data_IF_521271841470
#
_entry.id   IF_521271841470
#
_cell.length_a   1.000
_cell.length_b   1.000
_cell.length_c   1.000
_cell.angle_alpha   90.00
_cell.angle_beta   90.00
_cell.angle_gamma   90.00
#
_symmetry.space_group_name_H-M   'P 1'
#
loop_
_entity.id
_entity.type
_entity.pdbx_description
1 polymer ?
#
# COMPACT_ATOMS: atom_id res chain seq x y z
N UNK A 1 -7.75 40.78 -13.76
CA UNK A 1 -7.97 39.06 -14.25
C UNK A 1 -9.67 39.15 -13.90
N UNK A 2 -10.04 39.21 -15.02
CA UNK A 2 -11.27 39.27 -14.90
C UNK A 2 -12.26 38.19 -14.27
N UNK A 3 -13.33 38.67 -13.65
CA UNK A 3 -14.13 37.63 -12.66
C UNK A 3 -14.76 36.50 -13.71
N UNK A 4 -14.97 36.30 -14.96
CA UNK A 4 -15.37 35.51 -16.05
C UNK A 4 -13.71 34.32 -16.22
N UNK A 5 -13.10 35.33 -16.17
CA UNK A 5 -11.11 34.04 -16.14
C UNK A 5 -11.35 33.12 -14.73
N UNK A 6 -11.44 34.23 -14.01
CA UNK A 6 -11.55 33.35 -12.00
C UNK A 6 -12.46 31.78 -12.44
N UNK A 7 -13.47 31.91 -13.25
CA UNK A 7 -14.83 31.09 -13.62
C UNK A 7 -14.18 29.98 -14.15
N UNK A 8 -13.52 30.28 -15.21
CA UNK A 8 -13.15 29.76 -16.24
C UNK A 8 -11.86 28.60 -15.43
N UNK A 9 -11.07 29.13 -14.83
CA UNK A 9 -9.32 28.21 -14.20
C UNK A 9 -10.30 27.48 -13.48
N UNK A 10 -11.41 27.86 -12.28
CA UNK A 10 -12.04 27.28 -11.24
C UNK A 10 -12.49 25.68 -11.83
N UNK A 11 -13.35 26.01 -13.03
CA UNK A 11 -14.15 24.93 -13.45
C UNK A 11 -12.64 23.53 -14.19
N UNK A 12 -11.70 24.06 -15.09
CA UNK A 12 -10.63 23.57 -15.57
C UNK A 12 -10.19 22.97 -14.32
N UNK A 13 -9.65 23.78 -13.03
CA UNK A 13 -9.45 22.56 -12.09
C UNK A 13 -9.90 21.76 -11.23
N UNK A 14 -11.08 22.27 -11.10
CA UNK A 14 -12.29 21.47 -11.08
C UNK A 14 -12.64 19.77 -11.56
N UNK A 15 -12.54 19.88 -12.93
CA UNK A 15 -12.21 18.99 -13.45
C UNK A 15 -10.70 17.99 -13.48
N UNK A 16 -9.71 19.02 -13.45
CA UNK A 16 -8.64 18.32 -13.41
C UNK A 16 -8.51 17.33 -11.99
N UNK A 17 -9.14 17.78 -10.62
CA UNK A 17 -8.97 17.05 -9.37
C UNK A 17 -10.30 15.43 -9.52
N UNK A 18 -11.31 16.01 -10.25
CA UNK A 18 -12.28 14.65 -10.82
C UNK A 18 -11.67 13.74 -11.62
N UNK A 19 -10.62 14.22 -12.71
CA UNK A 19 -10.31 12.96 -13.39
C UNK A 19 -8.91 12.68 -12.94
N UNK A 20 -8.41 12.81 -11.99
CA UNK A 20 -7.63 12.28 -10.98
C UNK A 20 -7.78 11.75 -9.81
N UNK A 21 -8.94 12.02 -9.34
CA UNK A 21 -9.79 10.94 -8.78
C UNK A 21 -10.45 9.75 -9.16
N UNK A 22 -10.66 9.87 -9.80
CA UNK A 22 -11.38 8.80 -10.82
C UNK A 22 -10.08 8.09 -11.22
N UNK A 23 -8.72 8.09 -11.47
CA UNK A 23 -7.66 7.51 -11.73
C UNK A 23 -7.05 6.85 -10.80
N UNK A 24 -7.35 7.30 -9.19
CA UNK A 24 -7.17 7.37 -7.94
C UNK A 24 -8.00 6.01 -7.61
N UNK A 25 -9.44 5.90 -7.59
CA UNK A 25 -10.35 5.16 -7.77
C UNK A 25 -10.01 4.03 -8.31
N UNK A 26 -10.11 4.07 -10.32
CA UNK A 26 -9.82 3.00 -10.65
C UNK A 26 -8.65 1.79 -10.26
N UNK A 27 -7.56 2.54 -10.01
CA UNK A 27 -5.94 2.15 -9.86
C UNK A 27 -6.50 0.94 -8.67
N UNK A 28 -7.46 1.80 -7.79
CA UNK A 28 -7.54 0.97 -6.55
C UNK A 28 -8.39 -0.60 -6.79
N UNK A 29 -9.20 -0.25 -7.66
CA UNK A 29 -9.98 -1.58 -8.07
C UNK A 29 -9.36 -2.64 -8.87
N UNK A 30 -8.17 -2.35 -10.07
CA UNK A 30 -7.26 -3.11 -11.02
C UNK A 30 -6.05 -3.82 -9.87
N UNK A 31 -5.82 -3.53 -8.57
CA UNK A 31 -5.07 -4.00 -8.04
C UNK A 31 -5.06 -5.11 -7.27
N UNK A 32 -6.53 -5.13 -7.05
CA UNK A 32 -7.23 -5.90 -5.80
C UNK A 32 -8.12 -7.21 -6.39
N UNK A 33 -7.24 -7.97 -6.84
CA UNK A 33 -7.60 -9.71 -7.52
C UNK A 33 -7.88 -9.96 -5.88
N UNK A 34 -9.52 -10.31 -5.69
CA UNK A 34 -10.50 -10.48 -4.58
C UNK A 34 -10.00 -11.60 -3.73
N UNK A 35 -9.16 -11.01 -2.32
CA UNK A 35 -8.62 -12.41 -1.77
C UNK A 35 -10.01 -12.29 -0.46
N UNK A 36 -10.65 -13.22 -0.41
CA UNK A 36 -11.39 -13.56 0.48
C UNK A 36 -10.87 -12.42 1.97
N UNK A 37 -11.88 -11.85 2.22
CA UNK A 37 -11.92 -11.20 2.90
C UNK A 37 -11.56 -11.22 4.41
N UNK A 38 -10.58 -10.78 5.15
CA UNK A 38 -9.79 -10.97 6.54
C UNK A 38 -10.73 -10.76 7.49
N UNK A 39 -11.37 -11.23 8.64
CA UNK A 39 -11.88 -11.56 9.53
C UNK A 39 -10.85 -10.78 10.55
N UNK A 40 -11.63 -10.31 11.62
CA UNK A 40 -11.01 -9.25 12.47
C UNK A 40 -10.00 -10.13 13.25
N UNK A 41 -10.25 -11.48 13.45
CA UNK A 41 -9.09 -12.22 14.01
C UNK A 41 -7.96 -12.18 13.04
N UNK A 42 -7.82 -12.04 11.88
CA UNK A 42 -7.12 -12.53 11.31
C UNK A 42 -5.67 -10.86 11.23
N UNK A 43 -6.11 -9.70 11.55
CA UNK A 43 -5.44 -8.75 11.65
C UNK A 43 -4.83 -8.66 13.66
N UNK A 44 -4.69 -10.09 13.90
CA UNK A 44 -3.75 -10.25 15.72
C UNK A 44 -2.25 -10.36 14.79
N UNK A 45 -1.22 -9.64 16.09
CA UNK A 45 -0.18 -10.03 15.54
C UNK A 45 0.61 -9.28 14.95
N UNK A 46 1.80 -9.56 14.40
CA UNK A 46 3.06 -9.17 13.24
C UNK A 46 2.28 -9.54 11.90
N UNK A 47 1.88 -10.71 11.55
CA UNK A 47 0.82 -11.50 10.67
C UNK A 47 -0.01 -10.31 10.64
N UNK A 48 -0.70 -10.27 11.50
CA UNK A 48 -1.96 -9.71 11.05
C UNK A 48 -1.53 -8.19 10.51
N UNK A 49 -0.84 -7.36 11.21
CA UNK A 49 -0.38 -6.14 10.93
C UNK A 49 -0.06 -6.22 9.50
N UNK A 50 0.69 -7.45 8.99
CA UNK A 50 1.20 -6.87 7.54
C UNK A 50 0.40 -7.41 6.62
N UNK A 51 -0.92 -8.08 7.08
CA UNK A 51 -2.17 -8.14 6.75
C UNK A 51 -3.24 -7.36 6.41
N UNK A 52 -2.83 -6.86 7.43
CA UNK A 52 -3.51 -5.24 7.42
C UNK A 52 -3.21 -4.29 6.33
N UNK A 53 -1.49 -3.76 6.58
CA UNK A 53 -0.85 -2.70 5.42
C UNK A 53 -1.38 -3.57 3.59
N UNK A 54 -1.63 -4.28 3.34
CA UNK A 54 -1.56 -5.44 2.65
C UNK A 54 -2.86 -4.55 1.61
N UNK A 55 -3.71 -5.29 2.99
CA UNK A 55 -5.47 -4.27 2.70
C UNK A 55 -5.60 -3.11 2.46
N UNK A 56 -4.80 -2.69 3.08
CA UNK A 56 -4.72 -0.49 2.58
C UNK A 56 -4.15 -0.28 1.57
N UNK A 57 -3.53 -1.46 0.94
CA UNK A 57 -2.80 -0.73 0.16
C UNK A 57 -1.49 -0.63 -0.10
N UNK A 58 -0.84 -0.72 0.88
CA UNK A 58 0.53 -0.09 1.27
C UNK A 58 1.32 -0.66 0.26
N UNK A 59 1.44 -2.11 0.09
CA UNK A 59 2.56 -2.66 -0.33
C UNK A 59 2.18 -2.66 -2.14
N UNK A 60 1.33 -2.32 -2.46
CA UNK A 60 0.84 -1.93 -3.99
C UNK A 60 2.25 -1.09 -4.90
N UNK A 61 2.90 -0.48 -4.13
CA UNK A 61 4.10 -0.17 -4.73
C UNK A 61 5.09 -0.56 -3.53
N UNK A 62 6.55 -1.30 -4.16
CA UNK A 62 7.80 -1.07 -4.11
C UNK A 62 7.94 -0.71 -2.71
N UNK A 63 7.97 -1.20 -1.37
CA UNK A 63 8.61 -0.45 0.22
C UNK A 63 9.50 -1.19 0.45
N UNK A 64 10.33 -0.64 1.35
CA UNK A 64 12.03 -1.05 2.30
C UNK A 64 11.08 -2.14 3.38
N UNK A 65 12.06 -2.79 3.80
CA UNK A 65 11.55 -3.11 5.51
C UNK A 65 11.46 -1.67 5.95
N UNK A 66 12.13 -0.70 6.24
CA UNK A 66 12.43 0.24 7.55
C UNK A 66 10.84 1.14 6.87
N UNK A 67 10.40 1.11 5.61
CA UNK A 67 9.09 1.86 5.43
C UNK A 67 7.81 1.10 6.06
N UNK A 68 7.92 -0.46 5.86
CA UNK A 68 6.72 -1.52 6.32
C UNK A 68 7.01 -1.77 8.13
N UNK A 69 8.30 -1.61 8.44
CA UNK A 69 8.55 -1.51 9.73
C UNK A 69 7.52 0.08 10.62
N UNK A 70 8.27 1.34 10.11
CA UNK A 70 7.69 2.41 10.13
C UNK A 70 6.04 2.24 10.35
N UNK A 71 5.45 2.14 9.08
CA UNK A 71 3.71 2.13 8.74
C UNK A 71 3.23 1.02 10.13
N UNK A 72 3.78 -0.16 10.19
CA UNK A 72 3.50 -1.41 11.13
C UNK A 72 3.45 -0.51 12.50
N UNK A 73 4.94 0.17 13.17
CA UNK A 73 4.28 0.96 14.36
C UNK A 73 3.59 2.34 14.31
N UNK A 74 3.08 2.78 13.02
CA UNK A 74 1.98 3.44 13.23
C UNK A 74 0.66 3.86 13.22
N UNK A 75 0.40 1.91 12.75
CA UNK A 75 -0.36 1.14 12.93
C UNK A 75 -1.14 0.42 14.58
N UNK A 76 0.01 0.65 15.78
CA UNK A 76 0.32 0.25 16.60
C UNK A 76 0.38 -0.86 16.87
N UNK A 77 1.53 -1.72 16.05
CA UNK A 77 2.33 -3.08 16.02
C UNK A 77 3.70 -2.84 16.36
N UNK A 78 3.90 -2.96 17.65
CA UNK A 78 5.33 -2.89 17.63
C UNK A 78 6.02 -4.27 18.21
N UNK A 79 6.64 -4.38 17.10
CA UNK A 79 7.59 -5.38 16.89
C UNK A 79 9.02 -5.32 16.09
N UNK A 80 9.76 -5.64 16.71
CA UNK A 80 11.33 -5.50 16.15
C UNK A 80 11.58 -5.77 14.55
N UNK A 81 12.79 -4.81 13.89
CA UNK A 81 12.37 -4.78 12.77
C UNK A 81 13.37 -6.17 12.27
N UNK A 82 14.25 -6.70 12.92
CA UNK A 82 14.65 -8.19 12.47
C UNK A 82 13.55 -9.22 12.51
N UNK A 83 12.41 -9.09 12.91
CA UNK A 83 10.91 -10.12 13.01
C UNK A 83 10.69 -9.79 11.61
N UNK A 84 10.06 -8.33 11.74
CA UNK A 84 9.20 -7.24 10.49
C UNK A 84 9.76 -8.49 9.34
N UNK A 85 11.60 -8.38 8.86
CA UNK A 85 12.40 -8.83 7.97
C UNK A 85 12.33 -10.33 7.57
N UNK A 86 11.98 -10.76 8.83
CA UNK A 86 12.14 -12.86 8.91
C UNK A 86 10.43 -13.02 8.16
N UNK A 87 9.58 -12.34 8.43
CA UNK A 87 8.35 -12.57 8.55
C UNK A 87 7.80 -11.95 6.98
N UNK A 88 8.49 -11.01 6.50
CA UNK A 88 8.20 -10.91 5.18
C UNK A 88 8.72 -11.62 4.01
N UNK A 89 10.26 -11.88 4.69
CA UNK A 89 10.99 -12.81 3.49
C UNK A 89 10.55 -14.13 3.68
N UNK A 90 10.19 -15.32 4.92
CA UNK A 90 9.58 -16.37 4.95
C UNK A 90 7.94 -16.74 4.75
N UNK A 91 6.74 -15.70 5.77
CA UNK A 91 5.66 -16.42 5.24
C UNK A 91 5.18 -15.41 4.12
N UNK A 92 4.98 -14.25 4.14
CA UNK A 92 4.75 -13.81 2.80
C UNK A 92 5.42 -13.51 1.46
N UNK A 93 6.65 -13.92 1.81
CA UNK A 93 7.38 -13.65 -0.10
C UNK A 93 7.52 -15.48 0.19
N UNK A 94 8.43 -16.27 1.09
CA UNK A 94 8.59 -17.89 0.43
C UNK A 94 7.14 -18.57 0.38
N UNK A 95 6.61 -18.38 1.21
CA UNK A 95 5.64 -19.17 1.68
C UNK A 95 4.43 -19.20 1.08
N UNK A 96 3.80 -17.97 1.18
CA UNK A 96 2.32 -17.88 1.00
C UNK A 96 2.49 -17.06 -0.47
N UNK A 97 3.30 -16.69 -0.94
CA UNK A 97 4.17 -16.10 -2.51
C UNK A 97 3.24 -14.62 -2.24
N UNK A 98 2.64 -14.24 -1.49
CA UNK A 98 1.42 -13.37 -1.41
C UNK A 98 2.46 -11.43 -2.11
N UNK A 99 3.81 -11.79 -1.69
CA UNK A 99 4.73 -10.69 -1.87
C UNK A 99 5.91 -11.07 -2.87
N UNK A 100 6.48 -10.12 -3.74
CA UNK A 100 7.63 -10.58 -4.27
C UNK A 100 8.72 -9.03 -4.00
N UNK A 101 9.66 -9.21 -4.10
CA UNK A 101 11.31 -8.18 -4.12
C UNK A 101 11.48 -7.65 -5.47
N UNK A 102 11.72 -6.32 -5.36
CA UNK A 102 12.26 -5.29 -6.64
C UNK A 102 13.29 -5.04 -6.18
N UNK A 103 14.42 -4.83 -6.97
CA UNK A 103 15.74 -3.94 -6.33
C UNK A 103 15.50 -3.06 -6.78
N UNK A 104 15.50 -1.71 -5.86
CA UNK A 104 15.57 -0.37 -6.43
C UNK A 104 16.62 0.03 -5.21
N UNK A 105 17.53 1.16 -6.80
CA UNK A 105 18.14 1.99 -5.77
C UNK A 105 19.36 1.32 -4.82
N UNK A 106 20.04 0.35 -5.20
CA UNK A 106 20.72 -1.41 -4.67
C UNK A 106 19.97 -2.05 -3.26
N UNK A 107 18.91 -0.94 -3.14
CA UNK A 107 18.10 -2.11 -2.10
C UNK A 107 16.86 -2.72 -2.54
N UNK A 108 16.60 -3.98 -1.52
CA UNK A 108 15.09 -4.42 -1.62
C UNK A 108 14.56 -4.37 -1.05
N UNK A 109 13.20 -4.03 -1.79
CA UNK A 109 12.12 -3.66 -1.68
C UNK A 109 10.96 -4.37 -1.58
N UNK A 110 9.99 -5.09 -1.01
CA UNK A 110 8.48 -5.65 -1.02
C UNK A 110 7.68 -5.00 -1.59
N UNK A 111 7.05 -6.02 -2.25
CA UNK A 111 5.70 -5.63 -3.58
C UNK A 111 4.72 -5.82 -3.50
N UNK A 112 3.78 -6.28 -3.66
CA UNK A 112 2.67 -7.60 -4.10
C UNK A 112 2.74 -7.81 -5.24
N UNK A 113 2.64 -9.51 -4.90
CA UNK A 113 2.59 -10.18 -6.40
C UNK A 113 1.43 -10.09 -7.43
N UNK A 114 1.87 -10.02 -8.21
CA UNK A 114 1.02 -10.09 -9.21
C UNK A 114 0.15 -11.26 -9.96
#
# INVERSE_FOLDING_TARGET
>A
MNEEQIKQEFEKIWDKIKELENKIFQKKEITTKERKPYSKKDYKGLAGGIRLIITEGFLNSPRSVNEIFNELKRQGYHYPQKSVSKLLSINFMKNTRILTRVKENKKWKYVLRK
#
